data_IF_474860943406
#
_entry.id   IF_474860943406
#
_cell.length_a   1.000
_cell.length_b   1.000
_cell.length_c   1.000
_cell.angle_alpha   90.00
_cell.angle_beta   90.00
_cell.angle_gamma   90.00
#
_symmetry.space_group_name_H-M   'P 1'
#
loop_
_entity.id
_entity.type
_entity.pdbx_description
1 polymer ?
#
# COMPACT_ATOMS: atom_id res chain seq x y z
N UNK A 1 4.47 17.15 -10.94
CA UNK A 1 5.25 16.17 -10.21
C UNK A 1 6.02 15.44 -11.26
N UNK A 2 7.62 15.30 -10.78
CA UNK A 2 8.67 14.81 -11.62
C UNK A 2 8.44 13.41 -12.04
N UNK A 3 8.38 12.62 -10.91
CA UNK A 3 8.02 11.41 -11.69
C UNK A 3 6.93 10.97 -12.50
N UNK A 4 5.65 11.80 -12.80
CA UNK A 4 4.98 11.76 -13.58
C UNK A 4 5.86 11.80 -15.19
N UNK A 5 6.81 12.93 -15.14
CA UNK A 5 7.23 13.14 -16.26
C UNK A 5 8.34 11.99 -16.88
N UNK A 6 8.86 11.69 -15.84
CA UNK A 6 10.35 10.92 -16.28
C UNK A 6 9.28 9.36 -16.11
N UNK A 7 8.40 8.90 -15.99
CA UNK A 7 7.67 7.37 -15.74
C UNK A 7 6.38 7.42 -16.62
N UNK A 8 6.48 8.60 -17.93
CA UNK A 8 5.51 8.27 -18.34
C UNK A 8 3.92 8.51 -17.62
N UNK A 9 3.37 8.83 -16.77
CA UNK A 9 2.02 9.15 -15.66
C UNK A 9 1.92 7.10 -15.08
N UNK A 10 3.15 6.62 -15.28
CA UNK A 10 2.89 4.93 -14.55
C UNK A 10 3.30 5.64 -12.98
N UNK A 11 3.19 4.04 -12.12
CA UNK A 11 3.52 3.96 -10.76
C UNK A 11 4.36 2.95 -10.80
N UNK A 12 5.41 2.64 -9.30
CA UNK A 12 5.98 1.52 -9.75
C UNK A 12 5.60 0.48 -9.53
N UNK A 13 6.40 -0.32 -10.40
CA UNK A 13 5.99 -1.79 -10.93
C UNK A 13 6.05 -2.60 -9.74
N UNK A 14 7.06 -2.72 -8.62
CA UNK A 14 7.13 -3.89 -7.83
C UNK A 14 6.27 -3.50 -6.37
N UNK A 15 5.81 -4.13 -6.08
CA UNK A 15 4.96 -4.17 -5.04
C UNK A 15 5.69 -4.27 -3.81
N UNK A 16 5.13 -3.62 -2.81
CA UNK A 16 5.86 -4.02 -1.40
C UNK A 16 6.82 -2.69 -1.28
N UNK A 17 8.09 -3.11 -0.46
CA UNK A 17 9.03 -1.99 0.06
C UNK A 17 10.10 -2.31 -1.18
N UNK A 18 10.14 -2.97 -2.18
CA UNK A 18 10.62 -2.58 -3.60
C UNK A 18 10.29 -1.68 -4.51
N UNK A 19 8.78 -1.44 -4.30
CA UNK A 19 8.35 -0.40 -5.02
C UNK A 19 8.96 1.09 -4.41
N UNK A 20 8.55 0.92 -3.03
CA UNK A 20 9.06 2.44 -2.51
C UNK A 20 10.23 2.81 -2.27
N UNK A 21 11.32 1.46 -2.52
CA UNK A 21 12.04 2.02 -2.32
C UNK A 21 12.88 2.75 -3.78
N UNK A 22 12.14 2.08 -5.08
CA UNK A 22 12.44 3.02 -6.00
C UNK A 22 12.20 4.87 -5.85
N UNK A 23 11.18 5.07 -5.36
CA UNK A 23 10.74 6.08 -5.01
C UNK A 23 12.36 6.70 -3.96
N UNK A 24 12.60 6.32 -3.00
CA UNK A 24 13.76 6.63 -1.96
C UNK A 24 14.90 7.10 -3.24
N UNK A 25 14.98 6.26 -4.02
CA UNK A 25 16.20 5.58 -3.87
C UNK A 25 16.03 6.68 -5.46
N UNK A 26 15.30 7.21 -6.21
CA UNK A 26 15.48 8.55 -7.12
C UNK A 26 14.66 9.45 -6.70
N UNK A 27 14.88 9.48 -5.40
CA UNK A 27 14.74 11.35 -4.76
C UNK A 27 13.41 12.19 -5.00
N UNK A 28 12.09 10.86 -5.39
CA UNK A 28 11.06 11.26 -5.55
C UNK A 28 10.12 11.55 -3.59
N UNK A 29 10.80 10.51 -3.24
CA UNK A 29 9.85 10.52 -1.50
C UNK A 29 11.87 10.49 -0.59
N UNK A 30 12.01 11.71 -0.31
CA UNK A 30 13.72 11.82 0.09
C UNK A 30 13.38 12.11 1.68
N UNK A 31 12.44 12.33 2.43
CA UNK A 31 12.46 12.33 3.91
C UNK A 31 12.31 10.71 4.44
N UNK A 32 12.90 10.34 5.11
CA UNK A 32 12.41 8.48 5.65
C UNK A 32 11.01 9.23 7.06
N UNK A 33 10.29 10.51 7.18
CA UNK A 33 9.51 10.51 7.88
C UNK A 33 8.06 10.09 7.02
N UNK A 34 8.08 10.07 5.70
CA UNK A 34 7.24 10.08 4.94
C UNK A 34 6.72 8.40 5.22
N UNK A 35 7.53 7.52 5.13
CA UNK A 35 7.29 6.34 5.26
C UNK A 35 6.56 5.54 6.38
N UNK A 36 6.41 6.22 7.20
CA UNK A 36 6.33 6.03 8.84
C UNK A 36 4.94 6.99 9.37
N UNK A 37 3.96 6.50 9.55
CA UNK A 37 2.98 6.97 10.37
C UNK A 37 3.08 7.29 11.78
N UNK A 38 2.86 8.80 11.66
CA UNK A 38 3.06 9.18 12.94
C UNK A 38 2.44 8.99 14.22
N UNK A 39 1.40 8.28 14.35
CA UNK A 39 0.64 7.85 15.11
C UNK A 39 0.73 6.25 15.64
N UNK A 40 1.73 5.92 14.95
CA UNK A 40 2.23 4.23 14.46
C UNK A 40 3.36 4.12 16.11
N UNK A 41 2.88 3.73 16.83
CA UNK A 41 4.14 3.09 18.28
C UNK A 41 4.52 2.02 17.72
N UNK A 42 4.29 1.27 16.80
CA UNK A 42 5.24 0.14 16.49
C UNK A 42 6.58 0.06 16.08
N UNK A 43 6.47 0.59 14.86
CA UNK A 43 7.18 1.10 13.91
C UNK A 43 8.32 1.81 14.24
N UNK A 44 9.28 1.80 14.08
CA UNK A 44 10.66 2.29 14.12
C UNK A 44 10.96 3.71 12.95
N UNK A 45 11.11 4.30 12.99
CA UNK A 45 11.46 5.06 12.13
C UNK A 45 13.06 5.11 11.48
N UNK A 46 13.11 4.82 10.13
CA UNK A 46 14.27 5.10 9.04
C UNK A 46 15.19 5.96 9.27
N UNK A 47 16.59 6.29 9.97
CA UNK A 47 17.38 7.07 10.15
C UNK A 47 17.93 7.75 8.46
N UNK A 48 17.50 6.88 8.15
CA UNK A 48 18.32 6.85 6.70
C UNK A 48 17.54 6.28 5.52
N UNK A 49 17.17 6.75 4.01
CA UNK A 49 16.35 5.95 3.19
C UNK A 49 16.81 4.61 2.47
N UNK A 50 18.33 4.45 2.52
CA UNK A 50 18.77 3.40 2.58
C UNK A 50 18.55 1.88 3.44
N UNK A 51 18.11 2.26 4.55
CA UNK A 51 18.01 1.45 5.71
C UNK A 51 16.15 1.13 6.08
N UNK A 52 15.43 1.37 4.61
CA UNK A 52 13.96 0.93 4.99
C UNK A 52 13.88 -0.53 4.67
N UNK A 53 12.85 -1.07 5.98
CA UNK A 53 12.48 -2.23 6.19
C UNK A 53 11.37 -2.71 6.37
N UNK A 54 10.36 -3.83 7.00
CA UNK A 54 9.65 -4.02 6.96
C UNK A 54 9.04 -3.09 8.36
N UNK A 55 10.36 -3.24 9.51
CA UNK A 55 9.98 -2.65 10.55
C UNK A 55 9.81 -1.27 10.94
N UNK A 56 9.95 -0.62 10.08
CA UNK A 56 10.47 0.84 9.47
C UNK A 56 9.48 1.54 8.79
N UNK A 57 8.38 0.86 8.12
CA UNK A 57 7.56 1.33 6.96
C UNK A 57 5.74 0.99 7.62
N UNK A 58 5.12 1.71 7.62
CA UNK A 58 3.43 1.64 8.52
C UNK A 58 3.02 1.43 7.12
N UNK A 59 3.41 1.08 5.67
CA UNK A 59 2.89 1.24 4.59
C UNK A 59 3.18 0.38 3.72
N UNK A 60 1.92 -0.14 3.22
CA UNK A 60 1.79 -1.39 2.16
C UNK A 60 1.86 -0.55 0.85
N UNK A 61 3.24 -0.77 0.26
CA UNK A 61 2.46 -0.17 -1.52
C UNK A 61 1.92 -1.92 -2.04
N UNK A 62 0.80 -1.53 -2.73
CA UNK A 62 0.31 -2.78 -3.38
C UNK A 62 1.14 -2.79 -5.19
N UNK A 63 1.03 -1.56 -5.36
CA UNK A 63 1.45 -1.53 -6.85
C UNK A 63 0.47 -1.59 -7.90
N UNK A 64 1.23 -1.24 -9.14
CA UNK A 64 -0.03 -1.22 -10.63
C UNK A 64 0.03 -2.86 -10.78
N UNK A 65 -1.36 -2.98 -11.21
CA UNK A 65 -1.84 -4.29 -11.96
C UNK A 65 -1.98 -3.60 -13.27
N UNK A 66 -1.24 -3.85 -14.40
CA UNK A 66 -1.40 -3.30 -15.73
C UNK A 66 -2.16 -4.59 -16.51
N UNK A 67 -1.95 -5.98 -15.91
CA UNK A 67 -2.67 -6.91 -16.57
C UNK A 67 -4.89 -6.43 -16.37
N UNK A 68 -4.98 -5.97 -15.18
CA UNK A 68 -6.47 -6.52 -14.60
C UNK A 68 -7.31 -5.25 -14.92
N UNK A 69 -8.21 -4.53 -15.14
CA UNK A 69 -8.88 -3.54 -15.57
C UNK A 69 -9.94 -3.25 -14.66
N UNK A 70 -9.04 -3.26 -13.09
CA UNK A 70 -9.27 -2.09 -12.29
C UNK A 70 -9.39 -1.08 -12.83
N UNK A 71 -11.04 -0.25 -11.75
CA UNK A 71 -11.31 1.30 -11.71
C UNK A 71 -10.49 1.88 -11.06
N UNK A 72 -9.78 2.87 -11.19
CA UNK A 72 -8.96 3.70 -11.01
C UNK A 72 -9.08 4.16 -9.60
N UNK A 73 -10.31 4.34 -9.37
CA UNK A 73 -11.26 5.00 -7.85
C UNK A 73 -11.34 3.59 -6.90
N UNK A 74 -11.19 2.49 -7.44
CA UNK A 74 -11.60 1.43 -7.02
C UNK A 74 -10.04 0.49 -6.55
N UNK A 75 -8.76 0.75 -7.44
CA UNK A 75 -7.58 0.25 -7.33
C UNK A 75 -6.56 0.49 -6.07
N UNK A 76 -6.43 -0.09 -4.85
CA UNK A 76 -5.65 -0.16 -4.25
C UNK A 76 -4.43 0.18 -4.24
N UNK A 77 -4.11 1.26 -4.30
CA UNK A 77 -2.83 1.67 -4.73
C UNK A 77 -0.90 1.31 -3.71
N UNK A 78 -1.99 2.07 -2.74
CA UNK A 78 -1.21 1.95 -0.93
C UNK A 78 -1.87 2.03 -0.27
N UNK A 79 -1.41 1.48 1.26
CA UNK A 79 -2.70 1.20 2.67
C UNK A 79 -1.44 1.25 3.77
N UNK A 80 -1.99 2.12 4.81
CA UNK A 80 -1.52 1.41 6.15
C UNK A 80 -1.20 0.06 6.70
N UNK A 81 -0.55 -0.39 6.93
CA UNK A 81 -0.61 -1.78 7.29
C UNK A 81 -1.84 -2.37 8.22
N UNK A 82 -2.03 -3.31 7.78
CA UNK A 82 -3.72 -3.90 8.64
C UNK A 82 -3.18 -4.06 9.79
N UNK A 83 -1.95 -5.05 10.18
CA UNK A 83 -1.51 -5.11 11.90
C UNK A 83 -1.14 -3.82 12.64
N UNK A 84 -1.15 -2.71 12.00
CA UNK A 84 -0.66 -1.23 12.75
C UNK A 84 -2.07 -0.60 12.75
N UNK A 85 -3.02 -0.51 12.51
CA UNK A 85 -4.53 -0.12 12.22
C UNK A 85 -4.82 1.03 14.29
N UNK A 86 -4.99 2.21 13.53
CA UNK A 86 -4.98 2.40 15.00
C UNK A 86 -6.73 3.09 15.41
N UNK A 87 -7.19 2.61 16.22
CA UNK A 87 -8.45 2.45 16.96
C UNK A 87 -9.85 2.03 15.29
N UNK A 88 -8.94 0.65 14.98
CA UNK A 88 -9.64 0.21 13.57
C UNK A 88 -10.07 1.02 12.27
N UNK A 89 -9.13 1.74 12.54
CA UNK A 89 -8.87 2.85 11.51
C UNK A 89 -7.96 2.82 10.51
N UNK A 90 -7.83 2.74 9.09
CA UNK A 90 -6.84 2.57 7.99
C UNK A 90 -7.17 3.58 6.88
N UNK A 91 -5.73 4.05 6.65
CA UNK A 91 -5.84 5.27 5.16
C UNK A 91 -5.24 4.04 3.97
N UNK A 92 -6.27 4.38 3.07
CA UNK A 92 -5.76 3.36 1.49
C UNK A 92 -5.86 4.59 0.49
N UNK A 93 -4.84 4.70 -0.29
CA UNK A 93 -4.08 5.53 -1.41
C UNK A 93 -5.16 4.85 -2.50
N UNK A 94 -5.99 5.31 -3.34
CA UNK A 94 -6.46 4.41 -4.63
C UNK A 94 -5.72 5.15 -5.89
N UNK A 95 -6.22 4.47 -6.85
CA UNK A 95 -5.06 5.02 -8.22
C UNK A 95 -5.42 5.89 -8.84
N UNK A 96 -6.54 6.23 -8.91
CA UNK A 96 -6.94 8.02 -8.76
C UNK A 96 -6.02 9.38 -8.13
N UNK A 97 -5.67 8.70 -7.22
CA UNK A 97 -4.91 9.42 -6.24
C UNK A 97 -5.93 9.98 -4.75
N UNK A 98 -7.33 9.58 -5.01
CA UNK A 98 -7.85 9.95 -3.81
C UNK A 98 -7.67 8.93 -2.39
N UNK A 99 -7.63 9.56 -1.15
CA UNK A 99 -7.54 8.72 0.09
C UNK A 99 -8.78 8.57 0.68
N UNK A 100 -8.96 7.36 1.26
CA UNK A 100 -9.81 7.06 1.73
C UNK A 100 -9.68 6.72 3.09
N UNK A 101 -10.04 7.13 4.27
CA UNK A 101 -10.05 6.50 5.82
C UNK A 101 -10.94 5.20 6.39
N UNK A 102 -11.10 4.22 6.34
CA UNK A 102 -11.65 3.56 6.62
C UNK A 102 -11.91 3.11 8.00
N UNK A 103 -13.15 2.55 8.55
CA UNK A 103 -13.10 1.95 10.07
C UNK A 103 -13.90 0.29 9.32
N UNK A 104 -12.14 -0.23 9.83
CA UNK A 104 -12.38 -1.88 9.65
C UNK A 104 -12.59 -2.42 11.15
N UNK A 105 -13.17 -4.06 10.50
CA UNK A 105 -13.21 -4.74 11.94
C UNK A 105 -11.97 -4.69 12.19
N UNK A 106 -11.87 -5.78 13.74
CA UNK A 106 -10.99 -6.11 14.40
C UNK A 106 -10.26 -7.70 13.76
N UNK A 107 -11.42 -8.31 13.04
CA UNK A 107 -10.58 -9.64 11.93
C UNK A 107 -10.40 -8.99 10.71
N UNK A 108 -9.68 -7.84 10.34
CA UNK A 108 -8.66 -7.13 9.36
C UNK A 108 -7.24 -6.84 10.04
N UNK A 109 -6.77 -8.17 9.90
CA UNK A 109 -5.31 -7.94 10.39
C UNK A 109 -4.53 -7.84 9.22
N UNK A 110 -4.83 -8.85 8.04
CA UNK A 110 -3.72 -9.23 7.10
C UNK A 110 -4.13 -7.96 5.97
N UNK A 111 -3.25 -8.26 4.65
CA UNK A 111 -3.52 -7.29 3.46
C UNK A 111 -4.75 -8.27 2.58
N UNK A 112 -4.74 -9.41 2.62
CA UNK A 112 -5.71 -10.08 2.03
C UNK A 112 -7.29 -10.19 2.68
N UNK A 113 -7.52 -9.91 4.04
CA UNK A 113 -8.53 -9.26 4.89
C UNK A 113 -9.08 -8.25 4.42
N UNK A 114 -7.97 -7.11 4.35
CA UNK A 114 -8.03 -5.93 4.13
C UNK A 114 -9.02 -5.64 1.98
N UNK A 115 -7.73 -7.08 1.48
CA UNK A 115 -8.67 -6.72 0.15
C UNK A 115 -9.94 -7.53 -0.30
N UNK A 116 -10.44 -8.48 0.87
CA UNK A 116 -11.52 -8.87 0.86
C UNK A 116 -12.84 -8.02 1.41
N UNK A 117 -12.34 -7.19 2.18
CA UNK A 117 -13.07 -6.19 3.34
C UNK A 117 -13.35 -4.82 2.00
N UNK A 118 -12.26 -5.06 1.15
CA UNK A 118 -12.85 -3.76 -0.19
C UNK A 118 -13.62 -4.34 -0.75
N UNK A 119 -13.61 -5.39 -1.30
CA UNK A 119 -14.75 -6.26 -2.23
C UNK A 119 -15.84 -6.08 -1.55
N UNK A 120 -16.23 -5.95 -0.36
CA UNK A 120 -17.47 -5.86 0.07
C UNK A 120 -18.32 -4.66 0.08
N UNK A 121 -17.50 -3.41 -0.16
CA UNK A 121 -17.43 -1.98 -0.57
C UNK A 121 -17.69 -1.64 -2.07
N UNK A 122 -16.47 -2.10 -2.72
CA UNK A 122 -16.56 -1.72 -4.14
C UNK A 122 -16.75 -2.60 -4.94
N UNK A 123 -17.28 -3.69 -4.71
CA UNK A 123 -17.59 -4.66 -5.14
C UNK A 123 -16.71 -5.24 -7.08
N UNK A 124 -15.22 -5.56 -6.55
CA UNK A 124 -14.39 -6.21 -7.74
C UNK A 124 -15.85 -7.61 -7.99
N UNK A 125 -15.25 -7.22 -9.56
CA UNK A 125 -14.90 -8.69 -10.23
C UNK A 125 -14.23 -9.86 -9.67
N UNK A 126 -14.81 -11.44 -9.78
CA UNK A 126 -13.96 -12.25 -9.83
C UNK A 126 -12.40 -12.18 -10.11
N UNK A 127 -12.41 -11.78 -11.57
CA UNK A 127 -10.67 -11.50 -12.13
C UNK A 127 -10.21 -10.54 -11.50
N UNK A 128 -10.87 -9.23 -10.58
CA UNK A 128 -10.07 -8.26 -10.47
C UNK A 128 -10.09 -8.60 -8.63
N UNK A 129 -10.86 -9.25 -8.08
CA UNK A 129 -10.79 -9.91 -6.15
C UNK A 129 -9.44 -10.88 -6.66
N UNK A 130 -9.85 -11.92 -7.60
CA UNK A 130 -8.53 -13.28 -8.09
C UNK A 130 -6.81 -12.19 -7.71
N UNK A 131 -7.02 -11.36 -8.63
CA UNK A 131 -5.70 -10.48 -8.77
C UNK A 131 -5.15 -9.70 -8.09
N UNK A 132 -6.15 -9.00 -6.88
CA UNK A 132 -5.77 -8.28 -5.70
C UNK A 132 -5.59 -9.01 -4.73
N UNK A 133 -6.28 -10.31 -4.63
CA UNK A 133 -6.08 -11.15 -3.53
C UNK A 133 -4.78 -11.49 -3.90
N UNK A 134 -4.03 -12.60 -5.00
CA UNK A 134 -2.84 -13.08 -5.17
C UNK A 134 -2.18 -12.03 -4.58
N UNK A 135 -2.25 -10.39 -5.00
CA UNK A 135 -1.17 -9.63 -4.74
C UNK A 135 -1.03 -9.45 -3.36
N UNK A 136 -2.40 -9.46 -2.84
CA UNK A 136 -1.99 -9.51 -1.02
C UNK A 136 -1.72 -10.70 -0.37
N UNK A 137 -1.79 -11.46 -0.84
CA UNK A 137 -1.11 -12.79 -0.44
C UNK A 137 0.72 -12.86 -0.13
N UNK A 138 1.13 -12.01 -1.19
CA UNK A 138 2.57 -11.96 -1.76
C UNK A 138 3.30 -10.93 -1.40
N UNK A 139 2.30 -10.07 -0.24
CA UNK A 139 2.50 -8.68 0.24
C UNK A 139 2.50 -9.37 2.24
N UNK A 140 1.74 -9.80 2.36
CA UNK A 140 1.35 -10.55 3.42
C UNK A 140 2.47 -11.52 3.70
N UNK A 141 3.38 -12.33 2.89
CA UNK A 141 4.35 -13.21 2.85
C UNK A 141 5.68 -12.41 3.27
N UNK A 142 5.69 -10.94 2.18
CA UNK A 142 6.67 -10.16 2.52
C UNK A 142 7.00 -9.22 4.22
N UNK A 143 5.63 -9.06 4.53
CA UNK A 143 5.60 -8.51 6.16
C UNK A 143 5.47 -9.42 6.95
N UNK A 144 5.45 -10.80 6.90
CA UNK A 144 5.16 -11.79 8.10
C UNK A 144 3.68 -11.72 8.60
N UNK A 145 2.80 -11.15 7.66
CA UNK A 145 1.29 -11.39 8.30
C UNK A 145 0.82 -12.48 8.40
#
# INVERSE_FOLDING_TARGET
>A
MMYKADHKDSFPEKPGLAGLKVLADQNYLSDPAVFRNPADAKTTLAGELKALAPNNVSYVYFGALPDVPVAPAKMPLAFERPDLRLNGNLCVLFGDGHVESLTVPVEVDDCEELVSYLHTQKKYSEKELKALSERAHLLDGELGL
#
